data_IF_637468030512
#
_entry.id   IF_637468030512
#
_cell.length_a   1.000
_cell.length_b   1.000
_cell.length_c   1.000
_cell.angle_alpha   90.00
_cell.angle_beta   90.00
_cell.angle_gamma   90.00
#
_symmetry.space_group_name_H-M   'P 1'
#
loop_
_entity.id
_entity.type
_entity.pdbx_description
1 polymer ?
#
# COMPACT_ATOMS: atom_id res chain seq x y z
N UNK A 1 3.84 35.28 52.01
CA UNK A 1 2.97 35.54 50.84
C UNK A 1 3.05 35.11 49.95
N UNK A 2 2.08 34.79 49.37
CA UNK A 2 1.21 33.56 48.10
C UNK A 2 2.24 33.04 46.79
N UNK A 3 2.11 31.66 47.03
CA UNK A 3 2.68 30.85 45.79
C UNK A 3 1.66 30.74 45.00
N UNK A 4 1.90 30.66 44.02
CA UNK A 4 0.89 30.87 42.51
C UNK A 4 1.90 30.42 41.68
N UNK A 5 2.20 28.94 41.82
CA UNK A 5 2.81 28.26 40.62
C UNK A 5 1.79 27.73 40.28
N UNK A 6 0.89 28.30 38.87
CA UNK A 6 0.07 28.19 37.81
C UNK A 6 -0.08 26.21 37.56
N UNK A 7 -0.99 25.53 37.76
CA UNK A 7 -0.99 24.13 37.42
C UNK A 7 -0.94 24.26 35.91
N UNK A 8 0.06 23.46 35.08
CA UNK A 8 0.21 23.10 33.40
C UNK A 8 -1.19 21.73 33.53
N UNK A 9 -2.19 22.16 33.00
CA UNK A 9 -3.18 21.48 32.82
C UNK A 9 -2.78 20.45 31.49
N UNK A 10 -1.97 19.59 31.59
CA UNK A 10 -1.99 18.40 30.81
C UNK A 10 -3.62 18.47 30.07
N UNK A 11 -3.81 19.00 29.20
CA UNK A 11 -5.20 19.00 28.37
C UNK A 11 -4.68 17.34 27.65
N UNK A 12 -5.21 16.30 28.27
CA UNK A 12 -5.28 15.26 27.43
C UNK A 12 -6.33 15.31 26.18
N UNK A 13 -6.24 15.52 25.24
CA UNK A 13 -6.78 15.36 24.25
C UNK A 13 -7.06 13.71 24.24
N UNK A 14 -7.95 13.01 24.55
CA UNK A 14 -7.79 11.90 24.00
C UNK A 14 -8.74 12.40 22.35
N UNK A 15 -7.54 12.14 21.66
CA UNK A 15 -7.56 12.15 20.02
C UNK A 15 -8.15 10.65 20.29
N UNK A 16 -9.78 10.57 19.80
CA UNK A 16 -10.05 9.38 19.47
C UNK A 16 -9.44 9.20 18.01
N UNK A 17 -7.86 8.42 18.03
CA UNK A 17 -7.77 7.37 17.11
C UNK A 17 -8.31 6.87 15.90
N UNK A 18 -8.84 7.45 15.57
CA UNK A 18 -9.64 7.24 14.59
C UNK A 18 -8.79 5.85 13.67
N UNK A 19 -8.41 4.78 13.44
CA UNK A 19 -7.54 4.08 12.66
C UNK A 19 -7.82 4.74 11.25
N UNK A 20 -6.77 5.28 11.00
CA UNK A 20 -6.49 5.92 9.62
C UNK A 20 -6.15 4.76 8.81
N UNK A 21 -7.21 4.44 7.68
CA UNK A 21 -6.41 3.37 6.75
C UNK A 21 -5.39 4.37 5.74
N UNK A 22 -4.06 3.64 5.36
CA UNK A 22 -3.01 4.53 4.13
C UNK A 22 -3.92 4.35 3.46
N UNK A 23 -4.33 3.31 2.35
CA UNK A 23 -4.84 3.23 1.29
C UNK A 23 -6.70 3.47 1.49
N UNK A 24 -6.57 4.82 0.34
CA UNK A 24 -8.15 5.14 0.31
C UNK A 24 -8.71 5.46 -1.28
N UNK A 25 -9.65 4.28 -1.77
CA UNK A 25 -9.89 4.32 -2.90
C UNK A 25 -10.76 5.23 -3.27
N UNK A 26 -10.65 5.64 -4.42
CA UNK A 26 -11.11 6.81 -5.31
C UNK A 26 -12.67 6.89 -5.35
N UNK A 27 -13.15 5.62 -4.65
CA UNK A 27 -14.73 5.97 -5.26
C UNK A 27 -15.43 5.37 -3.50
N UNK A 28 -16.61 5.70 -3.36
CA UNK A 28 -17.13 5.53 -2.17
C UNK A 28 -18.71 5.07 -2.65
N UNK A 29 -19.33 4.64 -1.30
CA UNK A 29 -20.58 4.18 -1.39
C UNK A 29 -20.67 2.56 -2.31
N UNK A 30 -22.10 2.37 -3.37
CA UNK A 30 -21.96 1.20 -3.94
C UNK A 30 -21.20 0.91 -5.16
N UNK A 31 -20.51 0.40 -5.20
CA UNK A 31 -19.35 0.16 -6.65
C UNK A 31 -20.08 0.40 -7.98
N UNK A 32 -19.96 0.29 -9.02
CA UNK A 32 -20.29 0.56 -10.16
C UNK A 32 -19.71 -0.48 -10.98
N UNK A 33 -20.57 -1.57 -11.75
CA UNK A 33 -19.96 -2.85 -11.72
C UNK A 33 -19.20 -3.48 -12.02
N UNK A 34 -19.15 -3.62 -10.31
CA UNK A 34 -17.67 -3.72 -9.55
C UNK A 34 -16.52 -5.39 -10.15
N UNK A 35 -15.53 -5.03 -10.00
CA UNK A 35 -14.39 -6.18 -10.31
C UNK A 35 -14.63 -6.79 -8.67
N UNK A 36 -14.21 -7.66 -8.24
CA UNK A 36 -13.81 -8.37 -7.27
C UNK A 36 -12.47 -9.40 -7.09
N UNK A 37 -11.82 -9.22 -6.29
CA UNK A 37 -10.66 -9.79 -5.83
C UNK A 37 -10.48 -10.59 -4.54
N UNK A 38 -10.74 -12.29 -4.96
CA UNK A 38 -10.69 -12.92 -3.67
C UNK A 38 -9.38 -13.22 -3.42
N UNK A 39 -8.76 -12.96 -2.34
CA UNK A 39 -7.52 -13.17 -1.69
C UNK A 39 -7.22 -14.24 -0.87
N UNK A 40 -6.67 -15.94 -1.19
CA UNK A 40 -6.58 -16.87 -0.65
C UNK A 40 -5.41 -17.27 0.32
N UNK A 41 -4.48 -16.05 0.01
CA UNK A 41 -3.46 -15.81 1.23
C UNK A 41 -2.38 -14.58 0.35
N UNK A 42 -2.03 -13.73 2.00
CA UNK A 42 -1.40 -12.64 1.52
C UNK A 42 -0.11 -12.62 2.29
N UNK A 43 1.10 -12.50 1.64
CA UNK A 43 2.78 -13.13 2.60
C UNK A 43 3.65 -12.06 2.18
N UNK A 44 4.23 -11.27 3.47
CA UNK A 44 6.02 -10.87 3.45
C UNK A 44 6.55 -12.10 3.56
N UNK A 45 7.78 -12.20 2.92
CA UNK A 45 8.78 -13.12 3.24
C UNK A 45 8.29 -14.67 4.03
N UNK A 46 7.19 -15.11 3.10
CA UNK A 46 6.54 -16.41 3.62
C UNK A 46 6.10 -16.16 5.00
N UNK A 47 5.66 -15.36 5.53
CA UNK A 47 4.86 -15.10 6.82
C UNK A 47 3.44 -14.44 6.55
N UNK A 48 2.20 -14.75 7.13
CA UNK A 48 1.29 -13.97 7.06
C UNK A 48 0.69 -12.73 7.10
N UNK A 49 0.57 -11.54 6.52
CA UNK A 49 0.11 -10.23 6.57
C UNK A 49 -0.92 -10.35 8.27
N UNK A 50 -0.55 -9.65 9.21
CA UNK A 50 -1.27 -9.64 10.40
C UNK A 50 -2.51 -8.42 10.71
N UNK A 51 -3.42 -8.48 11.53
CA UNK A 51 -4.07 -7.28 11.67
C UNK A 51 -3.72 -5.86 12.02
N UNK A 52 -4.16 -5.31 11.76
CA UNK A 52 -3.53 -3.70 10.88
C UNK A 52 -2.83 -3.81 9.87
N UNK A 53 -2.35 -4.84 9.30
CA UNK A 53 -2.02 -4.20 7.84
C UNK A 53 -2.77 -3.91 6.76
N UNK A 54 -2.72 -3.38 5.56
CA UNK A 54 -3.47 -2.94 4.53
C UNK A 54 -2.75 -3.84 3.42
N UNK A 55 -4.04 -4.01 2.63
CA UNK A 55 -4.26 -4.77 0.77
C UNK A 55 -4.43 -3.34 0.26
N UNK A 56 -3.64 -2.97 -1.03
CA UNK A 56 -4.36 -1.82 -1.36
C UNK A 56 -4.29 -2.29 -3.61
N UNK A 57 -5.47 -2.18 -3.86
CA UNK A 57 -5.22 -2.52 -5.17
C UNK A 57 -5.08 -1.32 -6.17
N UNK A 58 -4.56 -1.41 -7.21
CA UNK A 58 -4.34 -0.46 -7.75
C UNK A 58 -4.11 -0.28 -9.63
N UNK A 59 -4.89 1.00 -10.26
CA UNK A 59 -4.89 1.23 -11.27
C UNK A 59 -3.61 2.15 -11.52
N UNK A 60 -2.61 1.39 -11.86
CA UNK A 60 -1.27 2.16 -12.05
C UNK A 60 -0.85 2.93 -10.58
N UNK A 61 -1.27 4.19 -10.56
CA UNK A 61 -1.29 4.93 -8.97
C UNK A 61 -2.43 5.49 -8.28
N UNK A 62 -2.91 4.89 -9.12
CA UNK A 62 -4.87 5.30 -8.11
C UNK A 62 -5.44 4.16 -7.68
N UNK A 63 -5.75 4.25 -5.70
CA UNK A 63 -5.80 2.81 -5.73
C UNK A 63 -7.76 3.13 -5.87
N UNK A 64 -7.53 2.02 -6.12
CA UNK A 64 -9.12 1.21 -6.58
C UNK A 64 -9.96 0.33 -5.61
N UNK A 65 -9.14 0.35 -4.64
CA UNK A 65 -9.83 -0.96 -3.41
C UNK A 65 -8.82 -0.89 -2.64
N UNK A 66 -9.54 -1.25 -1.02
CA UNK A 66 -8.29 -2.02 -0.34
C UNK A 66 -9.22 -2.22 0.80
N UNK A 67 -8.53 -3.08 1.88
CA UNK A 67 -8.75 -3.90 2.65
C UNK A 67 -7.80 -3.65 3.88
N UNK A 68 -8.16 -3.20 5.10
CA UNK A 68 -7.31 -3.50 6.35
C UNK A 68 -7.65 -4.62 6.64
N UNK A 69 -6.56 -5.23 7.43
CA UNK A 69 -6.86 -6.86 8.04
C UNK A 69 -7.33 -6.28 9.77
N UNK A 70 -8.85 -7.10 9.95
CA UNK A 70 -8.98 -6.90 11.01
C UNK A 70 -8.91 -8.12 11.72
N UNK A 71 -8.82 -9.21 11.07
CA UNK A 71 -8.86 -10.66 11.54
C UNK A 71 -7.29 -11.39 10.88
N UNK A 72 -7.11 -12.40 11.31
CA UNK A 72 -5.88 -13.04 10.52
C UNK A 72 -6.54 -13.65 9.53
N UNK A 73 -5.72 -14.00 8.18
CA UNK A 73 -6.31 -14.66 6.97
C UNK A 73 -6.33 -16.06 6.90
N UNK A 74 -7.54 -17.03 7.81
CA UNK A 74 -8.05 -18.15 8.06
C UNK A 74 -8.08 -18.82 6.76
N UNK A 75 -9.21 -17.66 5.46
CA UNK A 75 -9.97 -18.43 4.39
C UNK A 75 -9.81 -16.95 3.10
N UNK A 76 -10.63 -16.92 2.52
CA UNK A 76 -10.71 -16.26 1.45
C UNK A 76 -11.20 -14.68 1.95
N UNK A 77 -10.07 -13.21 1.72
CA UNK A 77 -10.84 -12.09 1.90
C UNK A 77 -10.90 -11.52 0.54
N UNK A 78 -12.63 -10.58 0.35
CA UNK A 78 -12.58 -9.66 -0.56
C UNK A 78 -12.45 -8.27 -0.54
N UNK A 79 -11.74 -7.96 -1.74
CA UNK A 79 -11.50 -6.40 -2.15
C UNK A 79 -12.49 -6.62 -3.50
N UNK A 80 -13.26 -5.16 -3.08
CA UNK A 80 -13.90 -4.84 -4.23
C UNK A 80 -13.53 -3.75 -5.30
N UNK A 81 -13.65 -3.12 -6.43
CA UNK A 81 -13.00 -2.10 -7.02
C UNK A 81 -14.38 -1.74 -8.06
N UNK A 82 -14.51 -0.56 -7.80
CA UNK A 82 -15.12 -0.04 -9.01
C UNK A 82 -15.13 0.67 -10.57
N UNK A 83 -15.79 0.13 -11.18
CA UNK A 83 -15.37 0.67 -12.57
C UNK A 83 -15.51 2.28 -12.82
N UNK A 84 -14.97 3.10 -13.15
CA UNK A 84 -14.76 4.36 -13.44
C UNK A 84 -15.65 4.82 -14.43
N UNK A 85 -16.86 5.38 -14.16
CA UNK A 85 -17.90 5.79 -14.61
C UNK A 85 -18.02 6.64 -15.98
N UNK A 86 -18.44 5.75 -16.87
CA UNK A 86 -18.05 6.58 -18.26
C UNK A 86 -19.03 7.85 -18.97
N UNK A 87 -20.31 7.85 -17.55
CA UNK A 87 -21.07 9.32 -17.73
C UNK A 87 -20.57 10.45 -16.73
N UNK A 88 -19.49 10.61 -16.14
CA UNK A 88 -18.66 11.20 -15.50
C UNK A 88 -16.99 11.46 -15.98
N UNK A 89 -17.62 12.38 -17.30
CA UNK A 89 -15.77 12.01 -17.75
C UNK A 89 -15.41 13.70 -17.37
N UNK A 90 -13.81 13.12 -16.82
CA UNK A 90 -12.90 13.83 -16.12
C UNK A 90 -12.63 13.93 -14.51
N UNK A 91 -13.84 12.56 -13.88
CA UNK A 91 -13.92 12.45 -12.69
C UNK A 91 -13.60 11.37 -12.29
N UNK A 92 -12.01 10.57 -12.11
CA UNK A 92 -11.39 9.35 -12.05
C UNK A 92 -12.49 9.25 -10.53
N UNK A 93 -13.11 8.01 -10.53
CA UNK A 93 -14.39 7.25 -9.55
C UNK A 93 -13.92 5.61 -10.30
N UNK A 94 -13.18 4.93 -10.00
CA UNK A 94 -12.80 3.56 -10.14
C UNK A 94 -11.68 3.49 -11.45
N UNK A 95 -11.63 1.93 -11.81
CA UNK A 95 -10.87 1.46 -12.61
C UNK A 95 -10.69 1.68 -13.92
N UNK A 96 -10.03 1.92 -14.76
CA UNK A 96 -9.80 2.13 -16.51
C UNK A 96 -10.01 0.55 -17.09
N UNK A 97 -10.40 -0.25 -17.94
CA UNK A 97 -10.87 -1.41 -18.50
C UNK A 97 -9.60 -2.09 -18.76
N UNK A 98 -8.75 -3.35 -18.94
CA UNK A 98 -7.97 -3.53 -19.45
C UNK A 98 -6.66 -3.11 -19.08
N UNK A 99 -6.45 -2.02 -18.23
CA UNK A 99 -5.55 -1.96 -17.36
C UNK A 99 -5.17 -2.96 -16.66
N UNK A 100 -3.50 -3.72 -16.01
CA UNK A 100 -3.51 -4.58 -15.08
C UNK A 100 -3.69 -4.13 -14.18
N UNK A 101 -4.10 -5.09 -12.75
CA UNK A 101 -3.96 -4.83 -11.40
C UNK A 101 -2.52 -4.76 -11.02
N UNK A 102 -2.41 -3.90 -9.73
CA UNK A 102 -0.71 -4.31 -9.39
C UNK A 102 -1.37 -3.89 -7.87
N UNK A 103 -0.95 -4.60 -6.62
CA UNK A 103 -1.06 -4.39 -5.55
C UNK A 103 -0.09 -3.45 -4.46
N UNK A 104 -0.31 -3.12 -3.47
CA UNK A 104 0.81 -2.49 -2.43
C UNK A 104 -0.01 -3.15 -1.35
N UNK A 105 1.21 -3.37 -0.29
CA UNK A 105 0.83 -3.56 1.16
C UNK A 105 1.44 -2.12 1.91
N UNK A 106 0.42 -1.95 3.29
CA UNK A 106 0.50 -1.58 4.24
C UNK A 106 1.59 -2.22 5.28
N UNK A 107 2.38 -2.39 5.92
CA UNK A 107 2.59 -3.13 6.91
C UNK A 107 2.39 -1.54 7.92
N UNK A 108 1.13 -1.80 8.88
CA UNK A 108 1.22 -1.03 9.71
C UNK A 108 1.93 -1.02 11.21
N UNK A 109 2.87 -1.90 11.71
CA UNK A 109 3.42 -2.47 12.66
C UNK A 109 5.01 -1.64 12.46
N UNK A 110 5.63 -1.64 11.17
CA UNK A 110 6.44 -1.09 10.88
C UNK A 110 6.50 0.29 10.01
N UNK A 111 5.18 0.30 9.73
CA UNK A 111 4.91 1.66 8.78
C UNK A 111 5.86 1.78 7.60
N UNK A 112 5.44 0.81 7.09
CA UNK A 112 6.06 0.56 6.12
C UNK A 112 5.13 -0.05 4.48
N UNK A 113 5.42 0.87 3.35
CA UNK A 113 4.40 0.28 2.62
C UNK A 113 5.47 -0.25 1.58
N UNK A 114 5.19 -1.69 1.22
CA UNK A 114 5.49 -2.38 0.35
C UNK A 114 4.86 -2.49 -1.12
N UNK A 115 5.67 -2.20 -2.23
CA UNK A 115 5.38 -2.06 -3.39
C UNK A 115 5.56 -3.26 -4.36
N UNK A 116 4.94 -3.51 -5.48
CA UNK A 116 5.52 -4.74 -6.42
C UNK A 116 5.25 -6.14 -5.76
N UNK A 117 4.09 -6.03 -5.19
CA UNK A 117 3.73 -7.35 -5.09
C UNK A 117 3.44 -8.06 -5.79
N UNK A 118 3.96 -9.68 -5.41
CA UNK A 118 3.79 -10.61 -6.44
C UNK A 118 2.24 -10.98 -6.37
N UNK A 119 1.48 -11.20 -7.76
CA UNK A 119 -0.18 -11.75 -8.16
C UNK A 119 0.18 -13.33 -8.60
N UNK A 120 0.06 -14.55 -7.78
CA UNK A 120 0.16 -15.70 -8.02
C UNK A 120 -1.39 -15.67 -8.59
N UNK A 121 -1.93 -15.74 -9.55
CA UNK A 121 -3.30 -15.91 -10.08
C UNK A 121 -3.96 -17.53 -9.82
N UNK A 122 -5.15 -17.54 -9.19
CA UNK A 122 -4.88 -19.16 -9.21
C UNK A 122 -6.60 -18.86 -9.96
N UNK A 123 -7.23 -18.40 -10.20
CA UNK A 123 -8.29 -18.26 -11.42
C UNK A 123 -8.86 -16.89 -11.50
N UNK A 124 -9.61 -16.91 -12.65
CA UNK A 124 -9.82 -15.34 -13.07
C UNK A 124 -8.66 -14.28 -13.64
N UNK A 125 -9.13 -13.21 -13.76
CA UNK A 125 -7.56 -12.11 -15.15
C UNK A 125 -7.21 -11.37 -13.68
N UNK A 126 -6.46 -10.67 -13.68
CA UNK A 126 -5.15 -9.90 -13.25
C UNK A 126 -5.68 -8.70 -14.23
N UNK A 127 -6.20 -8.77 -14.81
CA UNK A 127 -6.63 -7.09 -16.16
C UNK A 127 -8.23 -6.38 -15.26
N UNK A 128 -8.42 -5.65 -15.26
CA UNK A 128 -9.40 -5.01 -15.02
C UNK A 128 -10.42 -4.81 -15.83
N UNK A 129 -11.43 -5.66 -15.23
CA UNK A 129 -12.81 -5.93 -16.00
C UNK A 129 -13.93 -5.71 -15.15
N UNK A 130 -15.35 -4.67 -15.92
CA UNK A 130 -16.30 -4.19 -15.37
C UNK A 130 -16.84 -6.12 -15.37
N UNK A 131 -17.53 -6.31 -13.79
CA UNK A 131 -18.04 -7.47 -13.28
C UNK A 131 -17.33 -8.78 -13.17
N UNK A 132 -15.91 -8.93 -13.57
CA UNK A 132 -14.93 -9.44 -13.76
C UNK A 132 -14.51 -10.02 -12.47
N UNK A 133 -13.45 -10.95 -11.99
CA UNK A 133 -12.72 -11.46 -10.50
C UNK A 133 -11.95 -11.74 -11.03
N UNK A 134 -10.93 -11.72 -9.68
CA UNK A 134 -9.50 -12.78 -10.03
C UNK A 134 -9.81 -13.42 -8.43
N UNK A 135 -9.07 -14.55 -8.46
CA UNK A 135 -8.60 -15.51 -6.95
C UNK A 135 -7.04 -15.14 -7.31
N UNK A 136 -6.61 -15.19 -6.18
CA UNK A 136 -4.96 -15.06 -6.03
C UNK A 136 -4.30 -15.25 -4.47
N UNK A 137 -3.31 -15.55 -4.76
CA UNK A 137 -2.34 -15.93 -3.78
C UNK A 137 -1.43 -14.57 -3.68
N UNK A 138 -1.20 -13.62 -2.67
CA UNK A 138 0.14 -12.50 -2.95
C UNK A 138 1.20 -12.50 -1.79
N UNK A 139 2.26 -12.35 -3.50
CA UNK A 139 3.49 -12.49 -2.16
C UNK A 139 4.50 -11.09 -2.05
N UNK A 140 4.72 -10.98 -1.10
CA UNK A 140 6.14 -9.96 -1.18
C UNK A 140 6.85 -10.33 -0.47
N UNK A 141 8.52 -9.63 -0.82
CA UNK A 141 10.03 -10.17 -0.40
C UNK A 141 10.73 -8.26 0.16
N UNK A 142 10.90 -8.92 1.27
CA UNK A 142 12.11 -8.14 1.93
C UNK A 142 13.05 -7.82 1.40
N UNK A 143 14.17 -7.00 0.81
CA UNK A 143 15.45 -6.99 0.34
C UNK A 143 15.76 -5.54 0.77
N UNK A 144 16.64 -5.96 1.78
CA UNK A 144 17.61 -4.64 2.28
C UNK A 144 18.78 -3.93 1.59
N UNK A 145 18.93 -2.97 1.65
CA UNK A 145 19.78 -2.12 0.59
C UNK A 145 19.81 -0.75 0.02
N UNK A 146 20.58 -0.31 -0.54
CA UNK A 146 20.90 0.85 -0.79
C UNK A 146 19.57 1.25 -1.99
N UNK A 147 18.44 2.21 -1.67
CA UNK A 147 17.35 2.50 -2.46
C UNK A 147 17.44 3.38 -3.43
N UNK A 148 18.95 4.62 -2.73
CA UNK A 148 19.30 5.70 -3.76
C UNK A 148 20.25 5.39 -4.83
N UNK A 149 19.36 5.59 -5.78
CA UNK A 149 19.75 5.51 -7.36
C UNK A 149 21.06 6.21 -7.53
N UNK A 150 21.29 7.54 -7.07
CA UNK A 150 23.02 7.93 -6.76
C UNK A 150 24.17 7.49 -6.49
N UNK A 151 23.76 6.47 -5.76
CA UNK A 151 24.97 6.26 -4.32
C UNK A 151 25.90 5.10 -5.24
N UNK A 152 27.01 4.96 -4.73
CA UNK A 152 27.98 4.07 -5.68
C UNK A 152 27.62 2.38 -5.33
N UNK A 153 26.79 1.91 -4.14
CA UNK A 153 26.22 0.87 -3.88
C UNK A 153 24.63 0.31 -4.11
N UNK A 154 23.87 1.62 -4.80
CA UNK A 154 22.71 1.17 -5.25
C UNK A 154 22.14 -0.06 -5.43
N UNK A 155 21.32 -1.07 -4.97
CA UNK A 155 20.84 -1.92 -5.06
C UNK A 155 19.13 -2.20 -6.05
N UNK A 156 19.34 -2.06 -7.01
CA UNK A 156 17.58 -2.27 -7.58
C UNK A 156 16.73 -2.88 -7.05
N UNK A 157 17.22 -4.09 -6.74
CA UNK A 157 16.11 -5.19 -5.57
C UNK A 157 15.97 -5.00 -4.36
N UNK A 158 16.90 -3.79 -3.84
CA UNK A 158 16.35 -3.25 -2.47
C UNK A 158 14.73 -2.35 -2.52
N UNK A 159 14.15 -3.39 -1.33
CA UNK A 159 12.76 -2.63 -1.11
C UNK A 159 12.82 -1.65 -0.20
N UNK A 160 13.90 -1.84 1.17
CA UNK A 160 14.03 -1.28 2.01
C UNK A 160 15.05 -0.76 2.45
N UNK A 161 15.28 0.72 2.31
CA UNK A 161 16.80 1.21 2.81
C UNK A 161 17.42 0.23 4.29
N UNK A 162 18.68 0.13 3.64
CA UNK A 162 19.44 -0.61 5.18
C UNK A 162 20.29 0.62 5.58
N UNK A 163 20.30 2.09 4.94
CA UNK A 163 21.33 3.39 5.32
C UNK A 163 23.15 2.90 5.01
N UNK A 164 23.20 1.74 4.32
CA UNK A 164 24.46 1.57 3.59
C UNK A 164 24.65 2.22 2.55
N UNK A 165 24.17 3.23 2.25
CA UNK A 165 23.64 4.37 0.83
C UNK A 165 25.76 5.00 0.94
N UNK A 166 26.59 4.20 0.25
CA UNK A 166 27.86 5.32 -0.25
C UNK A 166 27.60 6.39 -1.61
N UNK A 167 27.30 7.53 -0.51
CA UNK A 167 27.75 8.89 -1.17
C UNK A 167 28.70 9.12 -2.90
N UNK A 168 28.48 9.46 -3.83
CA UNK A 168 29.10 10.38 -4.66
C UNK A 168 29.83 10.90 -4.42
N UNK A 169 31.30 11.09 -3.80
CA UNK A 169 32.42 11.99 -3.66
C UNK A 169 32.70 12.48 -5.22
N UNK A 170 31.74 13.36 -5.90
CA UNK A 170 32.25 14.49 -6.80
C UNK A 170 33.43 15.15 -5.94
N UNK A 171 34.57 14.94 -6.40
CA UNK A 171 36.03 15.45 -5.66
C UNK A 171 36.00 16.70 -5.90
N UNK A 172 36.40 17.58 -5.13
CA UNK A 172 37.35 18.57 -5.55
C UNK A 172 38.43 18.34 -6.81
N UNK A 173 38.22 19.42 -7.96
CA UNK A 173 38.99 19.18 -8.78
C UNK A 173 40.32 19.90 -8.16
N UNK A 174 41.79 19.39 -8.37
CA UNK A 174 42.56 19.97 -7.61
C UNK A 174 42.84 21.55 -9.03
N UNK A 175 42.90 22.17 -8.26
CA UNK A 175 43.21 23.64 -8.93
C UNK A 175 44.42 23.50 -9.34
N UNK A 176 45.08 23.10 -10.63
CA UNK A 176 46.58 23.29 -10.88
C UNK A 176 46.87 25.00 -11.07
#
# INVERSE_FOLDING_TARGET
MKNKYLPLIAILFSVNLIAQTHFTPVWSGTPLSPMALYISQALIDGENLIIGDEIGVFDGDICVGSLQLDSEITDTELIMMSFDNPNTPGVVDGFTVGNPISIRYWNDSEQLELVNINIIVENGSDIFAPLGFLIAHLEANTVYGCTDPDALNFNPEATIDDSSCVETISGCMDDT
#
